data_IF_941934991037
#
_entry.id   IF_941934991037
#
_cell.length_a   1.000
_cell.length_b   1.000
_cell.length_c   1.000
_cell.angle_alpha   90.00
_cell.angle_beta   90.00
_cell.angle_gamma   90.00
#
_symmetry.space_group_name_H-M   'P 1'
#
loop_
_entity.id
_entity.type
_entity.pdbx_description
1 polymer ?
2 water ?
#
# COMPACT_ATOMS: atom_id res chain seq x y z
N UNK A 1 3.19 -23.45 -3.80
CA UNK A 1 3.24 -22.01 -3.55
C UNK A 1 1.95 -21.30 -3.94
N UNK A 2 1.12 -21.03 -2.94
CA UNK A 2 -0.08 -20.24 -3.09
C UNK A 2 -0.06 -19.12 -2.06
N UNK A 3 0.20 -19.46 -0.80
CA UNK A 3 0.31 -18.44 0.23
C UNK A 3 1.57 -17.60 0.03
N UNK A 4 2.73 -18.24 0.05
CA UNK A 4 3.98 -17.49 -0.03
C UNK A 4 3.96 -16.47 -1.16
N UNK A 5 3.45 -16.88 -2.31
CA UNK A 5 3.54 -16.07 -3.53
C UNK A 5 2.35 -15.13 -3.75
N UNK A 6 1.18 -15.49 -3.22
CA UNK A 6 0.06 -14.57 -3.24
C UNK A 6 0.52 -13.35 -2.48
N UNK A 7 1.37 -13.57 -1.49
CA UNK A 7 1.92 -12.49 -0.69
C UNK A 7 2.71 -11.52 -1.53
N UNK A 8 3.76 -12.02 -2.19
CA UNK A 8 4.64 -11.18 -2.99
C UNK A 8 3.82 -10.30 -3.91
N UNK A 9 3.02 -10.94 -4.76
CA UNK A 9 2.13 -10.23 -5.68
C UNK A 9 1.35 -9.11 -5.00
N UNK A 10 0.76 -9.42 -3.86
CA UNK A 10 0.02 -8.42 -3.12
C UNK A 10 0.86 -7.17 -2.90
N UNK A 11 2.01 -7.33 -2.27
CA UNK A 11 2.86 -6.20 -1.97
C UNK A 11 3.08 -5.32 -3.18
N UNK A 12 3.31 -5.95 -4.32
CA UNK A 12 3.60 -5.23 -5.56
C UNK A 12 2.39 -4.41 -6.00
N UNK A 13 1.23 -5.06 -5.99
CA UNK A 13 -0.01 -4.39 -6.31
C UNK A 13 -0.07 -3.16 -5.44
N UNK A 14 0.03 -3.38 -4.13
CA UNK A 14 0.06 -2.29 -3.19
C UNK A 14 1.02 -1.23 -3.68
N UNK A 15 2.20 -1.67 -4.11
CA UNK A 15 3.19 -0.70 -4.54
C UNK A 15 2.65 0.28 -5.56
N UNK A 16 2.01 -0.24 -6.59
CA UNK A 16 1.52 0.63 -7.65
C UNK A 16 0.36 1.46 -7.13
N UNK A 17 -0.38 0.89 -6.19
CA UNK A 17 -1.48 1.61 -5.59
C UNK A 17 -0.92 2.80 -4.85
N UNK A 18 0.08 2.54 -4.01
CA UNK A 18 0.75 3.57 -3.24
C UNK A 18 1.30 4.67 -4.13
N UNK A 19 1.86 4.30 -5.29
CA UNK A 19 2.43 5.26 -6.22
C UNK A 19 1.37 6.12 -6.92
N UNK A 20 0.36 5.46 -7.48
CA UNK A 20 -0.73 6.16 -8.16
C UNK A 20 -1.32 7.20 -7.23
N UNK A 21 -1.55 6.75 -6.00
CA UNK A 21 -2.04 7.58 -4.91
C UNK A 21 -1.20 8.84 -4.70
N UNK A 22 0.11 8.65 -4.64
CA UNK A 22 1.05 9.74 -4.50
C UNK A 22 0.96 10.69 -5.68
N UNK A 23 0.87 10.13 -6.88
CA UNK A 23 0.67 10.97 -8.05
C UNK A 23 -0.62 11.75 -7.88
N UNK A 24 -1.65 11.06 -7.39
CA UNK A 24 -2.95 11.68 -7.23
C UNK A 24 -2.84 12.92 -6.36
N UNK A 25 -2.30 12.76 -5.16
CA UNK A 25 -2.12 13.89 -4.26
C UNK A 25 -1.30 15.03 -4.87
N UNK A 26 -0.64 14.77 -5.99
CA UNK A 26 0.16 15.78 -6.67
C UNK A 26 -0.67 16.52 -7.72
N UNK A 27 -1.35 15.75 -8.56
CA UNK A 27 -2.26 16.32 -9.53
C UNK A 27 -3.24 17.15 -8.73
N UNK A 28 -3.72 16.56 -7.65
CA UNK A 28 -4.58 17.23 -6.68
C UNK A 28 -4.02 18.60 -6.32
N UNK A 29 -2.86 18.61 -5.66
CA UNK A 29 -2.15 19.84 -5.30
C UNK A 29 -2.20 20.86 -6.43
N UNK A 30 -1.91 20.42 -7.66
CA UNK A 30 -2.14 21.24 -8.85
C UNK A 30 -1.42 22.58 -8.83
N UNK B 1 -7.97 19.01 3.29
CA UNK B 1 -9.31 19.32 2.80
C UNK B 1 -10.04 18.03 2.40
N UNK B 2 -11.29 18.17 1.94
CA UNK B 2 -12.17 17.02 1.69
C UNK B 2 -11.50 15.79 1.10
N UNK B 3 -11.27 15.80 -0.21
CA UNK B 3 -10.57 14.70 -0.86
C UNK B 3 -9.11 14.62 -0.43
N UNK B 4 -8.46 15.77 -0.25
CA UNK B 4 -7.08 15.82 0.24
C UNK B 4 -6.92 14.88 1.43
N UNK B 5 -7.88 14.98 2.34
CA UNK B 5 -7.83 14.27 3.62
C UNK B 5 -8.24 12.81 3.48
N UNK B 6 -9.16 12.54 2.57
CA UNK B 6 -9.50 11.17 2.23
C UNK B 6 -8.24 10.47 1.72
N UNK B 7 -7.49 11.15 0.85
CA UNK B 7 -6.25 10.59 0.34
C UNK B 7 -5.27 10.35 1.45
N UNK B 8 -5.02 11.40 2.22
CA UNK B 8 -4.03 11.35 3.29
C UNK B 8 -4.28 10.14 4.19
N UNK B 9 -5.55 9.79 4.38
CA UNK B 9 -5.92 8.62 5.15
C UNK B 9 -5.72 7.36 4.32
N UNK B 10 -6.04 7.45 3.04
CA UNK B 10 -5.80 6.33 2.16
C UNK B 10 -4.33 5.96 2.22
N UNK B 11 -3.47 6.94 1.96
CA UNK B 11 -2.03 6.76 2.10
C UNK B 11 -1.64 6.09 3.40
N UNK B 12 -1.91 6.78 4.50
CA UNK B 12 -1.55 6.32 5.82
C UNK B 12 -1.94 4.86 6.01
N UNK B 13 -3.19 4.55 5.71
CA UNK B 13 -3.73 3.20 5.87
C UNK B 13 -3.00 2.25 4.94
N UNK B 14 -2.74 2.72 3.73
CA UNK B 14 -2.08 1.91 2.73
C UNK B 14 -0.71 1.43 3.22
N UNK B 15 -0.04 2.28 4.00
CA UNK B 15 1.30 1.95 4.49
C UNK B 15 1.25 1.06 5.72
N UNK B 16 0.20 1.18 6.51
CA UNK B 16 0.07 0.26 7.61
C UNK B 16 -0.12 -1.11 6.97
N UNK B 17 -0.80 -1.11 5.83
CA UNK B 17 -1.08 -2.33 5.09
C UNK B 17 0.19 -2.99 4.62
N UNK B 18 1.01 -2.25 3.88
CA UNK B 18 2.29 -2.78 3.43
C UNK B 18 3.13 -3.21 4.62
N UNK B 19 2.95 -2.53 5.75
CA UNK B 19 3.66 -2.89 6.97
C UNK B 19 3.21 -4.24 7.56
N UNK B 20 1.90 -4.47 7.63
CA UNK B 20 1.37 -5.74 8.11
C UNK B 20 1.74 -6.82 7.12
N UNK B 21 1.85 -6.39 5.87
CA UNK B 21 2.21 -7.25 4.76
C UNK B 21 3.57 -7.91 4.92
N UNK B 22 4.60 -7.08 5.06
CA UNK B 22 5.94 -7.59 5.30
C UNK B 22 5.95 -8.49 6.53
N UNK B 23 5.27 -8.05 7.58
CA UNK B 23 5.22 -8.79 8.85
C UNK B 23 4.81 -10.24 8.65
N UNK B 24 3.72 -10.45 7.91
CA UNK B 24 3.27 -11.80 7.60
C UNK B 24 4.30 -12.53 6.75
N UNK B 25 4.78 -11.84 5.71
CA UNK B 25 5.81 -12.38 4.86
C UNK B 25 6.89 -12.98 5.72
N UNK B 26 7.55 -12.14 6.50
CA UNK B 26 8.66 -12.57 7.34
C UNK B 26 8.30 -13.74 8.26
N UNK B 27 7.14 -13.67 8.90
CA UNK B 27 6.72 -14.71 9.82
C UNK B 27 6.79 -16.00 9.04
N UNK B 28 6.46 -15.89 7.77
CA UNK B 28 6.40 -17.03 6.87
C UNK B 28 7.77 -17.47 6.39
N UNK B 29 8.72 -16.55 6.42
CA UNK B 29 10.10 -16.92 6.16
C UNK B 29 10.75 -17.40 7.46
N UNK B 30 9.91 -17.80 8.42
CA UNK B 30 10.35 -18.33 9.71
C UNK B 30 9.54 -19.55 10.11
#
# INVERSE_FOLDING_TARGET
AEAESALEYAQQALEKAQLALQAARQALKA
AEAESALEYAQQALEKAQLALQAARQALKA
#
